data_IF_096201763052
#
_entry.id   IF_096201763052
#
_cell.length_a   1.000
_cell.length_b   1.000
_cell.length_c   1.000
_cell.angle_alpha   90.00
_cell.angle_beta   90.00
_cell.angle_gamma   90.00
#
_symmetry.space_group_name_H-M   'P 1'
#
loop_
_entity.id
_entity.type
_entity.pdbx_description
1 polymer ?
#
# COMPACT_ATOMS: atom_id res chain seq x y z
N UNK A 1 -7.43 -3.44 19.51
CA UNK A 1 -6.72 -4.64 18.86
C UNK A 1 -6.74 -4.31 17.53
N UNK A 2 -6.15 -4.39 16.37
CA UNK A 2 -6.63 -3.78 14.80
C UNK A 2 -6.37 -5.31 14.16
N UNK A 3 -7.50 -5.63 13.59
CA UNK A 3 -7.43 -6.93 12.70
C UNK A 3 -7.46 -6.58 11.51
N UNK A 4 -6.35 -7.39 10.34
CA UNK A 4 -6.17 -7.27 9.19
C UNK A 4 -6.48 -8.29 8.53
N UNK A 5 -7.11 -8.26 7.22
CA UNK A 5 -7.38 -9.10 6.26
C UNK A 5 -7.51 -8.88 5.46
N UNK A 6 -7.56 -9.64 4.03
CA UNK A 6 -7.73 -9.29 2.53
C UNK A 6 -9.16 -8.58 2.12
N UNK A 7 -8.72 -7.52 1.51
CA UNK A 7 -9.73 -6.51 1.50
C UNK A 7 -10.26 -7.67 0.04
N UNK A 8 -12.19 -7.08 0.27
CA UNK A 8 -13.31 -7.72 -0.72
C UNK A 8 -13.81 -6.30 -1.27
N UNK A 9 -14.61 -6.82 -2.40
CA UNK A 9 -15.26 -5.94 -3.40
C UNK A 9 -16.07 -5.33 -2.47
N UNK A 10 -16.91 -5.42 -1.24
CA UNK A 10 -17.63 -4.96 -0.11
C UNK A 10 -16.87 -3.28 0.56
N UNK A 11 -15.47 -3.82 0.46
CA UNK A 11 -14.58 -2.78 1.27
C UNK A 11 -14.20 -1.49 0.86
N UNK A 12 -14.54 -1.26 -0.79
CA UNK A 12 -14.30 -0.37 -1.71
C UNK A 12 -14.85 0.78 -1.41
N UNK A 13 -16.25 1.24 -0.96
CA UNK A 13 -16.44 2.09 -0.62
C UNK A 13 -16.16 2.77 0.55
N UNK A 14 -15.41 2.11 1.31
CA UNK A 14 -14.62 2.49 2.81
C UNK A 14 -13.55 2.92 2.41
N UNK A 15 -12.75 1.82 1.32
CA UNK A 15 -11.35 2.54 1.09
C UNK A 15 -11.52 3.90 0.56
N UNK A 16 -12.78 4.12 -0.77
CA UNK A 16 -12.89 5.13 -1.46
C UNK A 16 -13.01 6.53 -0.16
N UNK A 17 -13.91 6.30 1.20
CA UNK A 17 -14.22 6.99 2.25
C UNK A 17 -12.54 7.62 2.50
N UNK A 18 -12.08 6.88 3.10
CA UNK A 18 -10.46 7.16 3.48
C UNK A 18 -9.86 7.97 2.87
N UNK A 19 -9.86 7.75 1.10
CA UNK A 19 -8.96 8.18 0.44
C UNK A 19 -9.70 9.44 0.11
N UNK A 20 -11.02 9.62 -0.13
CA UNK A 20 -11.77 11.08 0.10
C UNK A 20 -11.02 11.73 1.59
N UNK A 21 -10.92 11.31 2.36
CA UNK A 21 -10.18 12.05 3.79
C UNK A 21 -9.08 12.98 3.15
N UNK A 22 -7.97 11.73 2.75
CA UNK A 22 -6.82 11.86 2.94
C UNK A 22 -6.04 12.16 1.85
N UNK A 23 -7.19 12.95 1.05
CA UNK A 23 -7.16 13.50 -0.49
C UNK A 23 -7.92 15.09 -0.87
N UNK A 24 -8.64 15.41 0.14
CA UNK A 24 -9.27 16.06 0.70
C UNK A 24 -10.25 16.30 -0.23
N UNK A 25 -10.78 15.21 -0.78
CA UNK A 25 -12.64 14.78 -1.53
C UNK A 25 -11.90 14.55 -3.41
N UNK A 26 -10.70 14.79 -3.56
CA UNK A 26 -10.08 14.17 -5.13
C UNK A 26 -10.15 12.62 -5.04
N UNK A 27 -11.13 11.82 -5.16
CA UNK A 27 -11.25 10.46 -6.15
C UNK A 27 -11.70 10.31 -6.59
N UNK A 28 -11.23 9.60 -8.30
CA UNK A 28 -11.84 9.25 -9.63
C UNK A 28 -12.53 8.42 -9.65
N UNK A 29 -13.70 7.94 -10.43
CA UNK A 29 -13.89 6.76 -10.72
C UNK A 29 -12.72 5.85 -11.41
N UNK A 30 -11.71 6.25 -11.87
CA UNK A 30 -10.80 4.92 -12.61
C UNK A 30 -9.67 4.67 -11.42
N UNK A 31 -9.60 5.59 -10.10
CA UNK A 31 -8.82 4.94 -9.08
C UNK A 31 -9.77 3.92 -8.54
N UNK A 32 -10.90 4.38 -8.46
CA UNK A 32 -11.98 3.26 -7.35
C UNK A 32 -11.68 1.60 -8.08
N UNK A 33 -11.58 1.83 -9.95
CA UNK A 33 -11.94 1.00 -10.45
C UNK A 33 -10.58 -0.09 -10.19
N UNK A 34 -9.03 0.72 -10.45
CA UNK A 34 -7.67 0.37 -10.02
C UNK A 34 -7.99 -0.20 -8.80
N UNK A 35 -8.51 0.08 -7.62
CA UNK A 35 -8.45 -0.78 -6.09
C UNK A 35 -9.44 -1.84 -6.47
N UNK A 36 -10.06 -2.22 -7.57
CA UNK A 36 -11.12 -3.43 -7.53
C UNK A 36 -10.69 -4.48 -8.27
N UNK A 37 -8.78 -3.65 -8.93
CA UNK A 37 -8.12 -4.74 -9.72
C UNK A 37 -7.13 -5.54 -8.89
N UNK A 38 -7.42 -5.57 -7.32
CA UNK A 38 -6.62 -5.93 -6.23
C UNK A 38 -7.94 -6.70 -5.83
N UNK A 39 -8.74 -7.07 -6.13
CA UNK A 39 -9.58 -7.85 -5.18
C UNK A 39 -9.86 -9.50 -5.57
N UNK A 40 -8.90 -10.48 -4.80
CA UNK A 40 -8.62 -11.37 -5.15
C UNK A 40 -7.78 -11.92 -6.00
N UNK A 41 -6.75 -10.83 -6.48
CA UNK A 41 -6.03 -11.04 -7.32
C UNK A 41 -4.53 -11.85 -6.44
N UNK A 42 -4.17 -12.57 -6.90
CA UNK A 42 -2.73 -13.64 -6.61
C UNK A 42 -1.61 -12.60 -6.11
N UNK A 43 -1.26 -12.12 -7.62
CA UNK A 43 0.09 -11.14 -8.18
C UNK A 43 0.19 -9.62 -7.10
N UNK A 44 -1.52 -9.22 -7.19
CA UNK A 44 -1.74 -7.84 -6.68
C UNK A 44 -2.41 -8.02 -5.04
N UNK A 45 -1.77 -8.26 -4.25
CA UNK A 45 -2.08 -8.87 -2.95
C UNK A 45 -2.68 -6.82 -2.29
N UNK A 46 -4.11 -7.05 -1.35
CA UNK A 46 -4.26 -5.96 -0.76
C UNK A 46 -5.26 -6.73 0.28
N UNK A 47 -4.98 -5.21 1.62
CA UNK A 47 -5.74 -5.98 2.87
C UNK A 47 -6.35 -4.36 3.16
N UNK A 48 -7.02 -4.84 4.40
CA UNK A 48 -7.64 -3.79 4.83
C UNK A 48 -7.27 -4.05 6.13
N UNK A 49 -7.44 -2.91 6.72
CA UNK A 49 -7.19 -3.00 8.41
C UNK A 49 -9.07 -2.70 9.26
N UNK A 50 -9.30 -3.46 10.28
CA UNK A 50 -10.35 -3.55 11.19
C UNK A 50 -10.17 -2.63 12.06
N UNK A 51 -11.14 -2.21 12.68
CA UNK A 51 -11.11 -1.35 14.68
C UNK A 51 -12.37 -1.21 14.66
N UNK A 52 -13.03 -2.08 15.15
CA UNK A 52 -14.57 -2.49 16.12
C UNK A 52 -15.57 -2.65 14.62
N UNK A 53 -15.01 -3.66 14.02
CA UNK A 53 -15.78 -3.92 12.46
C UNK A 53 -15.99 -2.95 11.60
N UNK A 54 -14.55 -1.74 11.70
CA UNK A 54 -14.95 -0.81 10.79
C UNK A 54 -13.94 -0.63 9.81
N UNK A 55 -13.71 -0.61 8.77
CA UNK A 55 -12.12 -0.27 7.73
C UNK A 55 -11.67 1.00 8.10
N UNK A 56 -10.21 0.65 8.61
CA UNK A 56 -9.79 2.01 8.92
C UNK A 56 -8.37 2.16 8.68
N UNK A 57 -8.04 2.00 7.28
CA UNK A 57 -7.01 1.83 6.95
C UNK A 57 -6.99 0.44 5.64
N UNK A 58 -6.02 1.03 4.15
CA UNK A 58 -5.90 -0.25 3.32
C UNK A 58 -4.61 -0.15 2.57
N UNK A 59 -3.84 -1.31 1.75
CA UNK A 59 -2.62 -1.21 1.68
C UNK A 59 -2.89 -2.47 0.12
N UNK A 60 -2.00 -2.20 -0.66
CA UNK A 60 -2.22 -2.93 -1.93
C UNK A 60 -0.18 -2.65 -2.29
N UNK A 61 -0.52 -3.85 -2.99
CA UNK A 61 0.93 -4.08 -3.60
C UNK A 61 1.05 -4.82 -4.77
N UNK A 62 2.13 -4.95 -5.50
CA UNK A 62 1.96 -5.70 -6.56
C UNK A 62 3.52 -6.61 -7.02
N UNK A 63 3.09 -7.86 -7.12
CA UNK A 63 4.60 -8.40 -7.73
C UNK A 63 5.13 -8.12 -9.19
N UNK A 64 6.35 -7.71 -9.32
CA UNK A 64 6.82 -7.19 -10.77
C UNK A 64 8.22 -8.05 -10.83
N UNK A 65 7.63 -8.41 -12.55
CA UNK A 65 9.24 -9.47 -13.12
C UNK A 65 10.26 -8.54 -13.09
N UNK A 66 11.04 -9.58 -13.80
CA UNK A 66 12.64 -9.51 -13.71
C UNK A 66 12.87 -7.75 -15.13
N UNK A 67 13.81 -6.69 -14.65
CA UNK A 67 13.89 -6.13 -15.85
C UNK A 67 15.21 -4.72 -15.06
N UNK A 68 15.76 -4.37 -16.24
CA UNK A 68 16.88 -3.37 -15.30
C UNK A 68 17.61 -3.47 -14.48
N UNK A 69 17.65 -4.86 -14.66
CA UNK A 69 18.43 -5.51 -13.09
C UNK A 69 18.31 -5.48 -12.00
N UNK A 70 16.49 -5.60 -12.08
CA UNK A 70 15.92 -5.94 -10.85
C UNK A 70 15.40 -6.91 -10.75
N UNK A 71 15.53 -8.02 -9.83
CA UNK A 71 15.18 -9.43 -9.69
C UNK A 71 13.45 -9.41 -9.55
N UNK A 72 12.85 -10.65 -9.79
CA UNK A 72 11.60 -10.48 -9.44
C UNK A 72 10.89 -9.39 -7.66
N UNK A 73 10.37 -9.06 -7.59
CA UNK A 73 10.12 -7.97 -6.78
C UNK A 73 8.49 -7.77 -6.19
N UNK A 74 8.54 -7.47 -5.01
CA UNK A 74 7.33 -6.93 -4.56
C UNK A 74 7.00 -5.52 -4.33
N UNK A 75 6.17 -4.25 -4.79
CA UNK A 75 5.93 -3.09 -4.58
C UNK A 75 5.18 -3.57 -3.93
N UNK A 76 5.22 -2.05 -2.81
CA UNK A 76 3.98 -1.48 -1.94
C UNK A 76 3.71 -0.25 -3.05
N UNK A 77 2.19 -0.53 -3.96
CA UNK A 77 1.97 0.51 -4.57
C UNK A 77 1.39 1.59 -3.57
N UNK A 78 0.24 1.31 -2.69
CA UNK A 78 -0.57 2.12 -1.84
C UNK A 78 -0.72 2.16 -0.55
N UNK A 79 -0.83 2.78 0.40
CA UNK A 79 -1.01 2.46 1.81
C UNK A 79 -2.17 4.47 2.22
N UNK A 80 -3.15 3.76 2.97
CA UNK A 80 -3.61 4.45 3.45
C UNK A 80 -4.23 4.10 4.97
N UNK A 81 -4.35 5.40 5.27
CA UNK A 81 -4.89 5.21 7.24
C UNK A 81 -5.79 6.25 7.58
N UNK A 82 -7.15 6.06 8.05
CA UNK A 82 -7.75 6.77 8.49
C UNK A 82 -7.01 8.27 9.40
N UNK A 83 -6.87 9.05 8.98
CA UNK A 83 -6.28 9.90 10.01
C UNK A 83 -6.90 10.25 11.48
N UNK A 84 -7.86 10.02 11.55
CA UNK A 84 -8.30 9.70 13.08
C UNK A 84 -7.36 8.21 13.94
N UNK A 85 -6.66 7.52 13.28
CA UNK A 85 -5.98 6.22 13.27
C UNK A 85 -4.39 6.13 12.73
N UNK A 86 -4.27 7.31 12.85
CA UNK A 86 -2.70 7.39 12.28
C UNK A 86 -1.91 7.35 13.98
N UNK A 87 -0.72 7.43 14.12
CA UNK A 87 0.06 7.14 15.22
C UNK A 87 0.05 5.64 15.78
N UNK A 88 -1.50 5.23 15.76
CA UNK A 88 -1.97 3.71 16.25
C UNK A 88 -1.28 2.49 15.93
N UNK A 89 0.10 2.39 15.06
CA UNK A 89 0.48 1.15 14.45
C UNK A 89 -0.61 0.48 13.60
N UNK A 90 -1.48 1.23 12.70
CA UNK A 90 -2.26 0.64 11.38
C UNK A 90 -1.64 0.50 10.25
N UNK A 91 -0.72 1.32 9.68
CA UNK A 91 0.01 1.18 8.73
C UNK A 91 1.10 0.07 9.02
N UNK A 92 1.43 0.23 10.36
CA UNK A 92 2.69 -1.53 10.65
C UNK A 92 2.43 -2.54 10.26
N UNK A 93 0.65 -2.36 10.93
CA UNK A 93 -0.11 -3.83 11.08
C UNK A 93 -0.22 -4.44 9.32
N UNK A 94 -0.85 -3.25 8.69
CA UNK A 94 -0.64 -3.85 7.32
C UNK A 94 0.53 -3.93 6.18
N UNK A 95 1.61 -3.14 6.62
CA UNK A 95 2.59 -3.75 5.82
C UNK A 95 3.24 -5.11 6.11
N UNK A 96 3.05 -5.10 8.04
CA UNK A 96 3.33 -6.38 8.12
C UNK A 96 2.91 -8.04 7.34
N UNK A 97 1.77 -7.19 7.25
CA UNK A 97 0.70 -8.56 6.84
C UNK A 97 1.09 -8.57 4.92
N UNK A 98 1.53 -7.50 4.06
CA UNK A 98 1.54 -7.66 3.05
C UNK A 98 3.25 -8.70 2.86
N UNK A 99 3.90 -7.92 3.50
CA UNK A 99 5.45 -8.42 3.46
C UNK A 99 5.30 -9.96 3.74
N UNK A 100 4.77 -10.49 4.63
CA UNK A 100 4.29 -11.70 5.47
C UNK A 100 4.75 -12.40 3.50
N UNK A 101 3.55 -12.08 3.16
CA UNK A 101 2.33 -12.74 1.71
C UNK A 101 3.65 -12.79 0.15
N UNK A 102 4.35 -11.37 0.36
CA UNK A 102 5.90 -10.89 -0.60
C UNK A 102 6.61 -12.77 0.21
N UNK A 103 6.51 -12.65 1.49
CA UNK A 103 7.63 -13.45 1.94
C UNK A 103 7.32 -15.02 1.32
N UNK A 104 6.16 -15.58 1.49
CA UNK A 104 5.80 -16.47 1.35
C UNK A 104 5.80 -17.12 0.05
N UNK A 105 5.72 -16.02 -1.10
CA UNK A 105 6.05 -15.81 -2.65
C UNK A 105 7.39 -16.03 -3.13
N UNK A 106 8.50 -16.69 -1.93
CA UNK A 106 9.58 -16.22 -2.63
C UNK A 106 10.04 -14.73 -2.70
N UNK A 107 9.39 -13.41 -2.77
CA UNK A 107 9.75 -12.37 -2.98
C UNK A 107 11.18 -12.00 -1.93
N UNK A 108 12.27 -11.22 -1.84
CA UNK A 108 13.61 -10.69 -1.33
C UNK A 108 13.22 -9.60 -1.15
N UNK A 109 13.19 -9.20 -2.15
CA UNK A 109 13.19 -7.62 -2.04
C UNK A 109 11.63 -6.25 -2.39
N UNK A 110 11.39 -5.73 -1.57
CA UNK A 110 10.04 -4.73 -2.01
C UNK A 110 11.01 -3.64 -2.07
N UNK A 111 9.94 -2.77 -2.68
CA UNK A 111 10.16 -1.55 -3.54
C UNK A 111 8.63 -0.90 -3.30
N UNK A 112 9.12 0.56 -2.98
CA UNK A 112 8.08 1.45 -2.59
C UNK A 112 8.41 2.85 -3.31
N UNK A 113 7.87 4.00 -3.99
CA UNK A 113 8.13 4.93 -4.67
C UNK A 113 7.14 6.19 -3.66
N UNK A 114 7.87 7.10 -3.13
CA UNK A 114 7.42 8.41 -2.46
C UNK A 114 8.18 9.59 -2.69
N UNK A 115 7.24 11.32 -2.69
CA UNK A 115 8.01 11.89 -2.85
C UNK A 115 9.26 12.50 -2.35
N UNK A 116 10.24 12.80 -2.45
CA UNK A 116 11.49 13.49 -1.63
C UNK A 116 11.06 14.18 -0.77
N UNK A 117 10.38 15.25 -0.75
CA UNK A 117 9.68 16.28 0.35
C UNK A 117 8.97 15.53 1.37
N UNK A 118 7.87 14.29 0.96
CA UNK A 118 7.10 13.77 1.73
C UNK A 118 7.74 13.24 3.32
N UNK A 119 8.67 14.15 4.02
CA UNK A 119 8.99 13.99 5.06
C UNK A 119 8.62 12.82 6.14
N UNK A 120 7.14 12.99 6.12
CA UNK A 120 6.63 12.06 6.97
C UNK A 120 5.66 10.50 6.42
N UNK A 121 6.23 10.08 5.05
CA UNK A 121 6.12 9.23 4.55
C UNK A 121 7.43 8.34 4.73
N UNK A 122 8.38 9.27 4.36
CA UNK A 122 9.85 8.51 4.38
C UNK A 122 10.30 8.42 6.01
N UNK A 123 9.74 9.05 6.73
CA UNK A 123 9.73 8.67 8.03
C UNK A 123 9.41 7.05 8.82
N UNK A 124 7.68 7.24 8.17
CA UNK A 124 6.88 6.02 8.55
C UNK A 124 7.62 4.89 7.92
N UNK A 125 8.25 4.80 6.82
CA UNK A 125 8.85 3.64 5.51
C UNK A 125 10.12 3.26 6.12
N UNK A 126 11.38 4.65 6.59
CA UNK A 126 12.31 4.43 7.48
C UNK A 126 11.73 3.52 8.74
N UNK A 127 10.88 3.89 9.51
CA UNK A 127 10.19 3.20 10.64
C UNK A 127 9.91 1.46 10.45
N UNK A 128 9.75 1.09 9.51
CA UNK A 128 9.20 0.13 9.33
C UNK A 128 10.59 -0.85 8.29
N UNK A 129 11.57 -0.11 8.06
CA UNK A 129 13.08 -0.97 7.64
C UNK A 129 13.28 -0.63 6.39
N UNK A 130 12.42 0.00 5.20
CA UNK A 130 13.01 0.51 4.07
C UNK A 130 14.00 1.57 4.00
N UNK A 131 14.77 1.49 3.10
CA UNK A 131 15.97 2.78 2.94
C UNK A 131 16.53 3.07 1.55
N UNK A 132 17.07 3.69 1.42
CA UNK A 132 17.42 4.09 0.13
C UNK A 132 17.51 3.29 -0.76
N UNK A 133 16.95 3.08 -2.17
CA UNK A 133 17.28 2.03 -3.62
C UNK A 133 18.55 2.56 -3.85
N UNK A 134 18.90 1.66 -4.75
CA UNK A 134 20.42 1.84 -5.94
C UNK A 134 19.34 2.69 -6.89
N UNK A 135 17.99 2.44 -7.14
CA UNK A 135 17.00 2.75 -8.39
C UNK A 135 16.59 4.31 -7.82
N UNK A 136 16.23 4.76 -9.33
CA UNK A 136 15.86 5.88 -8.90
C UNK A 136 14.44 6.26 -10.30
N UNK A 137 13.62 7.17 -9.63
CA UNK A 137 12.31 7.41 -10.89
C UNK A 137 13.02 8.33 -11.79
N UNK A 138 13.13 8.20 -13.04
CA UNK A 138 13.21 8.79 -14.46
C UNK A 138 11.74 9.42 -14.65
N UNK A 139 11.75 10.31 -15.46
CA UNK A 139 10.79 11.38 -15.69
C UNK A 139 11.21 11.67 -17.36
N UNK A 140 10.56 11.53 -18.35
CA UNK A 140 10.36 12.16 -19.94
C UNK A 140 9.21 12.47 -19.35
N UNK A 141 9.19 14.11 -19.59
CA UNK A 141 8.07 14.57 -20.45
C UNK A 141 7.02 15.03 -21.72
N UNK A 142 6.48 14.08 -22.00
CA UNK A 142 5.58 14.37 -23.30
C UNK A 142 5.17 15.97 -24.12
#
# INVERSE_FOLDING_TARGET
>A
MVEVRELTQTDIPSIVAIQKVITKGKVSAEWSKMMEEHVGDVRRPGFVALKGGKVVGFIIGEEKGEGFGMPRSGWLDMVGVDPKMMGGGVGKAMIKRLFEVFKERGITNIYTSVKWDAVDMLSFFKAVGFDRSSFINLIYKL
#
